data_IF_197704788563
#
_entry.id   IF_197704788563
#
_cell.length_a   1.000
_cell.length_b   1.000
_cell.length_c   1.000
_cell.angle_alpha   90.00
_cell.angle_beta   90.00
_cell.angle_gamma   90.00
#
_symmetry.space_group_name_H-M   'P 1'
#
loop_
_entity.id
_entity.type
_entity.pdbx_description
1 polymer ?
#
# COMPACT_ATOMS: atom_id res chain seq x y z
N UNK A 1 -17.96 22.41 -30.74
CA UNK A 1 -17.22 23.99 -30.07
C UNK A 1 -16.86 24.18 -28.36
N UNK A 2 -17.51 22.94 -28.04
CA UNK A 2 -17.92 22.70 -26.73
C UNK A 2 -16.31 21.05 -26.21
N UNK A 3 -16.34 20.25 -27.16
CA UNK A 3 -15.49 19.33 -26.80
C UNK A 3 -14.23 19.42 -27.48
N UNK A 4 -13.86 20.74 -28.28
CA UNK A 4 -12.71 20.89 -28.20
C UNK A 4 -12.40 21.93 -27.08
N UNK A 5 -12.90 22.94 -26.64
CA UNK A 5 -12.74 23.25 -25.59
C UNK A 5 -12.41 22.99 -24.27
N UNK A 6 -13.77 21.72 -24.01
CA UNK A 6 -12.89 20.58 -23.35
C UNK A 6 -11.68 19.90 -23.25
N UNK A 7 -11.11 19.36 -24.49
CA UNK A 7 -9.99 18.44 -24.51
C UNK A 7 -8.87 19.54 -24.36
N UNK A 8 -9.23 21.05 -24.60
CA UNK A 8 -7.99 22.05 -24.38
C UNK A 8 -7.79 22.72 -22.82
N UNK A 9 -8.89 22.36 -21.95
CA UNK A 9 -8.58 22.95 -21.09
C UNK A 9 -7.83 21.39 -20.00
N UNK A 10 -8.57 20.03 -20.47
CA UNK A 10 -7.86 18.93 -20.09
C UNK A 10 -6.26 19.15 -19.84
N UNK A 11 -5.68 19.13 -21.77
CA UNK A 11 -4.61 19.54 -21.84
C UNK A 11 -3.70 20.32 -21.37
N UNK A 12 -4.12 21.49 -20.77
CA UNK A 12 -3.79 22.86 -20.21
C UNK A 12 -3.30 22.46 -18.73
N UNK A 13 -4.21 21.59 -17.93
CA UNK A 13 -4.48 20.87 -16.54
C UNK A 13 -3.38 19.99 -16.19
N UNK A 14 -3.33 18.73 -17.27
CA UNK A 14 -2.30 17.73 -17.22
C UNK A 14 -1.03 18.38 -17.66
N UNK A 15 -0.44 19.09 -18.24
CA UNK A 15 0.56 19.74 -18.46
C UNK A 15 0.85 20.71 -17.18
N UNK A 16 -0.20 21.09 -16.46
CA UNK A 16 0.46 21.94 -15.21
C UNK A 16 0.77 21.09 -14.45
N UNK A 17 -0.36 19.60 -14.21
CA UNK A 17 -0.08 18.84 -12.99
C UNK A 17 1.12 17.98 -13.66
N UNK A 18 1.56 17.97 -14.24
CA UNK A 18 3.07 17.52 -15.29
C UNK A 18 4.12 17.78 -14.71
N UNK A 19 3.74 19.30 -14.59
CA UNK A 19 5.31 20.58 -13.81
C UNK A 19 5.09 20.76 -12.49
N UNK A 20 4.17 20.51 -11.87
CA UNK A 20 3.87 19.91 -10.29
C UNK A 20 4.53 19.08 -9.99
N UNK A 21 4.42 17.54 -10.82
CA UNK A 21 5.12 16.20 -10.46
C UNK A 21 6.49 16.55 -10.49
N UNK A 22 7.16 17.60 -11.21
CA UNK A 22 8.85 17.19 -11.88
C UNK A 22 9.85 17.97 -10.73
N UNK A 23 8.64 18.86 -9.73
CA UNK A 23 9.38 19.52 -8.69
C UNK A 23 9.44 19.07 -7.28
N UNK A 24 8.65 17.79 -7.24
CA UNK A 24 8.17 16.77 -6.13
C UNK A 24 9.53 16.41 -5.77
N UNK A 25 10.65 15.92 -4.75
CA UNK A 25 11.47 15.10 -4.35
C UNK A 25 10.74 13.93 -4.60
N UNK A 26 10.61 13.04 -5.96
CA UNK A 26 10.54 11.58 -5.97
C UNK A 26 11.53 11.08 -6.45
N UNK A 27 11.98 9.97 -5.65
CA UNK A 27 13.27 9.33 -6.83
C UNK A 27 12.55 7.78 -7.16
N UNK A 28 12.34 7.79 -8.35
CA UNK A 28 12.08 6.26 -9.03
C UNK A 28 13.11 5.20 -9.16
N UNK A 29 13.69 4.26 -9.28
CA UNK A 29 14.49 3.49 -9.41
C UNK A 29 13.34 1.97 -9.60
N UNK A 30 13.57 2.07 -11.33
CA UNK A 30 12.84 1.06 -11.83
C UNK A 30 14.04 -0.53 -11.94
N UNK A 31 14.46 -0.64 -11.30
CA UNK A 31 15.34 -2.01 -11.54
C UNK A 31 14.19 -3.21 -11.22
N UNK A 32 14.00 -3.76 -11.88
CA UNK A 32 13.27 -5.04 -11.36
C UNK A 32 14.21 -5.79 -10.68
N UNK A 33 13.97 -7.15 -9.66
CA UNK A 33 14.63 -7.72 -9.31
C UNK A 33 15.89 -7.21 -8.66
N UNK A 34 15.62 -6.21 -8.06
CA UNK A 34 17.10 -5.82 -7.35
C UNK A 34 17.14 -6.44 -5.95
N UNK A 35 18.91 -6.70 -5.95
CA UNK A 35 19.52 -6.95 -4.80
C UNK A 35 19.65 -6.44 -3.88
N UNK A 36 19.22 -6.75 -2.47
CA UNK A 36 18.99 -5.75 -0.97
C UNK A 36 20.24 -4.45 -1.08
N UNK A 37 21.43 -5.48 -1.35
CA UNK A 37 22.46 -4.65 -1.47
C UNK A 37 22.86 -3.93 -2.41
N UNK A 38 22.36 -3.65 -3.36
CA UNK A 38 22.53 -2.60 -4.52
C UNK A 38 21.28 -1.45 -4.04
N UNK A 39 20.17 -2.31 -3.91
CA UNK A 39 19.49 -1.10 -2.87
C UNK A 39 19.89 0.12 -2.30
N UNK A 40 20.32 -0.85 -1.30
CA UNK A 40 21.16 -0.22 0.22
C UNK A 40 22.14 0.57 0.04
N UNK A 41 23.14 0.44 -1.11
CA UNK A 41 23.91 1.30 -1.75
C UNK A 41 23.53 2.22 -2.60
N UNK A 42 22.53 2.23 -3.43
CA UNK A 42 21.97 3.02 -4.08
C UNK A 42 21.04 4.46 -2.91
N UNK A 43 20.47 3.54 -2.07
CA UNK A 43 19.82 4.78 -1.00
C UNK A 43 20.66 5.18 -0.56
N UNK A 44 21.73 5.16 0.32
CA UNK A 44 23.15 5.84 1.06
C UNK A 44 23.78 6.67 -0.14
N UNK A 45 23.82 6.25 -1.49
CA UNK A 45 24.48 7.45 -2.31
C UNK A 45 23.01 8.43 -2.47
N UNK A 46 22.31 8.33 -2.51
CA UNK A 46 21.12 9.05 -2.52
C UNK A 46 20.63 10.58 -1.36
N UNK A 47 20.45 9.20 -0.21
CA UNK A 47 21.04 10.37 1.14
C UNK A 47 21.74 11.20 1.08
N UNK A 48 23.62 10.49 0.62
CA UNK A 48 24.76 11.59 0.43
C UNK A 48 24.30 12.70 -0.54
N UNK A 49 23.90 12.53 -1.72
CA UNK A 49 23.98 13.69 -2.44
C UNK A 49 23.02 14.45 -2.15
N UNK A 50 21.84 13.94 -1.50
CA UNK A 50 20.15 15.24 -0.85
C UNK A 50 21.33 15.75 0.15
N UNK A 51 21.98 15.36 0.73
CA UNK A 51 22.18 16.11 2.43
C UNK A 51 23.60 17.43 1.59
N UNK A 52 24.10 17.03 0.44
CA UNK A 52 24.93 18.16 -0.22
C UNK A 52 24.26 19.44 -1.05
N UNK A 53 22.78 18.87 -1.06
CA UNK A 53 21.44 19.69 -1.53
C UNK A 53 21.12 20.56 -0.25
N UNK A 54 21.29 20.07 0.76
CA UNK A 54 20.67 20.44 2.29
C UNK A 54 19.39 19.88 2.51
N UNK A 55 19.07 18.85 1.77
CA UNK A 55 17.27 17.57 1.80
C UNK A 55 18.01 16.76 2.35
N UNK A 56 16.94 16.00 2.88
CA UNK A 56 16.91 15.27 3.63
C UNK A 56 16.30 13.90 2.74
N UNK A 57 16.75 12.62 2.72
CA UNK A 57 16.13 11.28 2.03
C UNK A 57 14.74 10.91 3.59
N UNK A 58 13.87 11.39 3.29
CA UNK A 58 12.47 11.14 4.49
C UNK A 58 12.08 9.68 4.37
N UNK A 59 11.69 8.91 3.28
CA UNK A 59 11.14 7.64 2.83
C UNK A 59 11.65 7.16 2.07
N UNK A 60 11.33 5.49 2.24
CA UNK A 60 11.98 4.65 1.14
C UNK A 60 10.88 3.79 0.55
N UNK A 61 10.14 3.32 -0.47
CA UNK A 61 9.48 2.80 -0.64
C UNK A 61 9.76 1.56 -1.47
N UNK A 62 9.43 0.46 -1.45
CA UNK A 62 9.68 -0.82 -1.49
C UNK A 62 8.81 -1.69 -2.67
N UNK A 63 8.23 -1.66 -3.75
CA UNK A 63 7.08 -2.18 -4.33
C UNK A 63 7.76 -3.46 -5.11
N UNK A 64 7.52 -4.50 -4.96
CA UNK A 64 7.64 -5.37 -3.43
C UNK A 64 7.95 -6.44 -2.81
N UNK A 65 8.34 -6.72 -2.03
CA UNK A 65 9.01 -7.52 -1.24
C UNK A 65 10.02 -8.71 -2.22
N UNK A 66 8.74 -9.63 -2.71
CA UNK A 66 8.96 -10.72 -3.47
C UNK A 66 10.03 -10.45 -4.77
N UNK A 67 9.91 -9.17 -5.36
CA UNK A 67 10.48 -8.86 -6.60
C UNK A 67 12.35 -8.11 -5.99
N UNK A 68 12.40 -8.32 -4.79
CA UNK A 68 13.87 -7.63 -4.38
C UNK A 68 14.49 -9.27 -4.04
N UNK A 69 15.63 -9.51 -4.63
CA UNK A 69 16.61 -10.58 -4.53
C UNK A 69 17.72 -10.58 -3.51
N UNK A 70 18.25 -11.60 -2.87
CA UNK A 70 19.51 -11.40 -1.98
C UNK A 70 20.89 -11.74 -3.32
N UNK A 71 20.83 -11.25 -4.15
CA UNK A 71 21.86 -11.55 -4.84
C UNK A 71 22.67 -12.57 -4.75
N UNK A 72 22.49 -13.75 -4.33
CA UNK A 72 23.51 -15.02 -3.70
C UNK A 72 22.50 -15.84 -4.36
N UNK A 73 23.23 -17.00 -4.82
CA UNK A 73 23.01 -18.28 -5.25
C UNK A 73 23.07 -19.30 -4.18
N UNK A 74 23.28 -19.01 -2.71
CA UNK A 74 23.12 -19.30 -1.94
C UNK A 74 21.70 -19.73 -1.23
N UNK A 75 20.56 -18.88 -1.41
CA UNK A 75 19.10 -18.82 -1.13
C UNK A 75 18.58 -19.31 -1.84
N UNK A 76 19.01 -19.80 -3.53
CA UNK A 76 18.02 -20.33 -4.82
C UNK A 76 17.20 -21.40 -3.98
N UNK A 77 16.20 -21.60 -4.05
CA UNK A 77 14.86 -22.51 -3.88
C UNK A 77 14.39 -22.44 -2.66
N UNK A 78 15.22 -21.31 -1.50
CA UNK A 78 14.43 -21.73 -0.14
C UNK A 78 14.29 -19.60 0.10
N UNK A 79 12.70 -19.42 -0.18
CA UNK A 79 12.73 -18.51 -0.62
C UNK A 79 11.87 -17.63 0.82
N UNK A 80 11.80 -18.44 1.90
CA UNK A 80 11.99 -18.35 3.51
C UNK A 80 13.49 -17.35 3.55
N UNK A 81 14.19 -18.00 3.62
CA UNK A 81 15.67 -17.78 4.27
C UNK A 81 15.96 -16.09 3.22
N UNK A 82 15.41 -15.83 1.83
CA UNK A 82 15.71 -15.33 1.22
C UNK A 82 15.00 -14.22 1.61
N UNK A 83 13.40 -14.19 1.97
CA UNK A 83 12.93 -13.03 2.44
C UNK A 83 13.52 -12.53 3.55
N UNK A 84 13.71 -13.68 4.38
CA UNK A 84 14.28 -12.75 6.00
C UNK A 84 15.61 -12.16 6.01
N UNK A 85 16.38 -12.72 4.70
CA UNK A 85 17.68 -11.65 4.23
C UNK A 85 17.40 -10.25 3.66
N UNK A 86 16.73 -10.35 3.47
CA UNK A 86 16.08 -8.94 2.89
C UNK A 86 15.34 -7.60 3.57
N UNK A 87 14.61 -8.43 4.59
CA UNK A 87 13.81 -7.58 5.28
C UNK A 87 14.39 -7.28 6.63
N UNK A 88 15.57 -7.80 7.21
CA UNK A 88 16.71 -7.87 7.68
C UNK A 88 17.49 -7.10 7.26
N UNK A 89 18.19 -7.00 5.93
CA UNK A 89 18.78 -5.49 5.25
C UNK A 89 17.86 -4.70 5.03
N UNK A 90 16.58 -4.27 4.79
CA UNK A 90 16.09 -3.33 4.92
C UNK A 90 15.95 -2.85 6.13
N UNK A 91 15.59 -3.47 7.17
CA UNK A 91 16.07 -3.81 8.97
C UNK A 91 17.03 -2.29 8.98
N UNK A 92 18.35 -3.00 8.18
CA UNK A 92 19.64 -2.40 8.77
C UNK A 92 19.67 -1.33 7.99
N UNK A 93 19.24 -0.95 6.64
CA UNK A 93 19.65 0.13 6.39
C UNK A 93 18.65 1.29 6.96
N UNK A 94 17.45 1.00 7.37
CA UNK A 94 16.30 2.30 8.07
C UNK A 94 17.06 2.83 8.97
N UNK A 95 18.00 1.80 9.62
CA UNK A 95 18.32 2.58 11.14
C UNK A 95 19.57 3.11 10.09
N UNK A 96 20.16 2.47 10.01
CA UNK A 96 21.78 3.19 9.50
C UNK A 96 21.18 4.85 8.69
N UNK A 97 20.02 4.58 8.02
CA UNK A 97 19.69 6.02 7.41
C UNK A 97 19.19 6.65 8.06
N UNK A 98 18.39 6.50 9.50
CA UNK A 98 17.65 6.89 9.83
C UNK A 98 15.69 7.61 9.45
N UNK A 99 15.90 6.59 8.11
CA UNK A 99 14.17 6.80 7.48
C UNK A 99 13.86 5.95 7.86
N UNK A 100 12.23 5.90 7.98
CA UNK A 100 11.21 4.95 7.68
C UNK A 100 11.06 4.19 6.27
N UNK A 101 11.28 3.11 6.25
CA UNK A 101 11.22 2.15 4.79
C UNK A 101 9.79 1.45 4.88
N UNK A 102 9.19 1.46 3.95
CA UNK A 102 7.43 0.75 3.65
C UNK A 102 8.17 0.05 2.78
N UNK A 103 7.78 -1.33 3.21
CA UNK A 103 7.84 -2.60 2.25
C UNK A 103 6.31 -3.19 2.00
N UNK A 104 5.88 -2.87 0.44
CA UNK A 104 4.56 -3.63 -0.20
C UNK A 104 4.68 -5.51 -0.13
N UNK A 105 4.05 -6.18 0.37
CA UNK A 105 4.48 -7.27 0.18
C UNK A 105 3.00 -8.07 -0.07
N UNK A 106 3.03 -8.68 -0.78
CA UNK A 106 1.89 -9.94 -1.49
C UNK A 106 1.40 -10.87 -0.19
N UNK A 107 -0.02 -11.13 -0.38
CA UNK A 107 -0.64 -11.89 0.93
C UNK A 107 -0.52 -13.53 -0.29
N UNK A 108 -0.88 -14.64 0.82
CA UNK A 108 -0.97 -15.80 0.23
C UNK A 108 -2.70 -15.85 -0.16
N UNK A 109 -2.44 -16.54 -1.42
CA UNK A 109 -3.93 -16.84 -1.96
C UNK A 109 -4.71 -17.50 -0.94
N UNK A 110 -4.33 -17.99 0.15
CA UNK A 110 -5.13 -18.72 1.04
C UNK A 110 -6.22 -17.84 1.85
N UNK A 111 -5.81 -16.33 1.74
CA UNK A 111 -6.77 -15.44 2.18
C UNK A 111 -8.07 -15.71 1.24
N UNK A 112 -8.02 -15.39 0.12
CA UNK A 112 -9.14 -15.83 -1.06
C UNK A 112 -10.06 -17.37 -0.26
N UNK A 113 -9.48 -18.19 -0.07
CA UNK A 113 -10.27 -19.61 0.47
C UNK A 113 -11.35 -19.73 1.45
N UNK A 114 -11.19 -18.99 2.61
CA UNK A 114 -12.12 -18.64 3.80
C UNK A 114 -12.73 -17.92 3.45
N UNK A 115 -14.05 -18.05 4.66
CA UNK A 115 -14.95 -17.86 4.50
C UNK A 115 -14.91 -15.83 4.92
N UNK A 116 -14.14 -15.53 5.83
CA UNK A 116 -13.69 -14.70 6.32
C UNK A 116 -12.46 -13.88 5.46
N UNK A 117 -12.32 -13.66 4.44
CA UNK A 117 -11.28 -12.78 3.85
C UNK A 117 -10.31 -11.80 4.34
N UNK A 118 -11.30 -11.31 5.54
CA UNK A 118 -10.24 -10.39 5.97
C UNK A 118 -9.00 -10.68 6.39
N UNK A 119 -7.75 -10.00 6.29
CA UNK A 119 -6.50 -9.99 6.33
C UNK A 119 -5.86 -10.46 7.70
N UNK A 120 -4.71 -11.23 7.99
CA UNK A 120 -4.50 -11.39 9.06
C UNK A 120 -2.83 -12.16 8.77
N UNK A 121 -2.01 -11.81 9.83
CA UNK A 121 -0.72 -11.96 9.47
C UNK A 121 0.04 -13.21 9.01
N UNK A 122 -0.70 -14.26 9.59
CA UNK A 122 -0.47 -15.37 9.11
C UNK A 122 -1.01 -15.42 7.42
N UNK A 123 -1.42 -14.42 6.35
CA UNK A 123 -1.72 -14.37 5.06
C UNK A 123 0.00 -14.19 4.66
N UNK A 124 0.91 -13.24 5.24
CA UNK A 124 1.81 -12.92 4.95
C UNK A 124 2.52 -14.36 4.08
N UNK A 125 3.05 -14.17 3.10
CA UNK A 125 3.14 -15.74 2.53
C UNK A 125 4.62 -15.99 2.70
N UNK A 126 5.01 -16.51 3.54
CA UNK A 126 6.71 -17.30 4.00
C UNK A 126 6.99 -16.30 4.70
N UNK A 127 6.12 -15.73 5.85
CA UNK A 127 6.23 -14.37 6.02
C UNK A 127 6.71 -14.85 8.03
N UNK A 128 7.32 -15.56 8.57
CA UNK A 128 7.83 -15.60 10.19
C UNK A 128 8.52 -13.99 10.16
N UNK A 129 9.18 -14.34 9.24
CA UNK A 129 10.70 -13.24 8.93
C UNK A 129 9.80 -11.80 8.76
N UNK A 130 9.27 -11.94 7.97
CA UNK A 130 8.37 -10.16 7.73
C UNK A 130 7.49 -10.08 9.26
N UNK A 131 7.09 -10.87 9.90
CA UNK A 131 6.64 -10.36 10.70
C UNK A 131 7.35 -10.06 11.80
N UNK A 132 8.42 -10.63 11.80
CA UNK A 132 9.38 -10.75 13.12
C UNK A 132 9.97 -9.36 12.89
N UNK A 133 10.37 -8.83 11.89
CA UNK A 133 11.59 -7.53 11.67
C UNK A 133 10.72 -6.53 11.32
N UNK A 134 9.55 -6.59 10.87
CA UNK A 134 8.67 -5.42 10.96
C UNK A 134 8.39 -5.15 12.16
N UNK A 135 8.33 -3.01 12.41
CA UNK A 135 7.99 -2.90 13.58
C UNK A 135 6.26 -2.52 13.34
N UNK A 136 5.61 -2.35 12.25
CA UNK A 136 4.04 -1.95 12.17
C UNK A 136 4.26 -3.33 10.86
N UNK A 137 3.06 -3.99 10.50
CA UNK A 137 2.17 -4.29 9.91
C UNK A 137 0.57 -4.03 9.44
N UNK A 138 0.54 -3.55 8.83
CA UNK A 138 -0.80 -2.91 8.16
C UNK A 138 -1.26 -3.87 6.43
N UNK A 139 -2.60 -3.65 6.84
CA UNK A 139 -3.21 -4.71 5.73
C UNK A 139 -4.38 -3.52 4.99
N UNK A 140 -4.69 -3.68 3.69
CA UNK A 140 -5.40 -2.74 3.27
C UNK A 140 -6.92 -4.00 2.56
N UNK A 141 -7.75 -3.79 3.47
CA UNK A 141 -8.95 -4.35 3.17
C UNK A 141 -10.13 -3.96 2.76
N UNK A 142 -11.05 -4.55 1.70
CA UNK A 142 -12.01 -3.41 0.82
C UNK A 142 -12.78 -4.89 0.94
N UNK A 143 -14.04 -4.88 1.74
CA UNK A 143 -15.01 -5.37 2.00
C UNK A 143 -15.75 -5.61 0.73
N UNK A 144 -16.38 -4.80 -0.08
CA UNK A 144 -16.96 -4.27 -0.90
C UNK A 144 -16.50 -5.39 -2.89
N UNK A 145 -15.27 -5.14 -2.34
CA UNK A 145 -14.70 -5.94 -3.72
C UNK A 145 -14.75 -7.71 -3.06
N UNK A 146 -15.22 -8.08 -2.36
CA UNK A 146 -15.44 -9.04 -2.36
C UNK A 146 -16.91 -9.72 -2.32
N UNK A 147 -17.68 -8.72 -1.51
CA UNK A 147 -19.12 -9.27 -2.34
C UNK A 147 -19.61 -8.99 -3.20
N UNK A 148 -18.74 -8.34 -4.14
CA UNK A 148 -19.20 -8.15 -5.58
C UNK A 148 -18.83 -9.37 -6.26
N UNK A 149 -17.82 -10.30 -6.02
CA UNK A 149 -18.02 -11.43 -6.59
C UNK A 149 -18.92 -12.75 -5.85
N UNK A 150 -19.59 -12.26 -4.67
CA UNK A 150 -19.74 -13.51 -4.46
C UNK A 150 -21.68 -12.94 -4.36
N UNK A 151 -22.11 -11.96 -5.06
CA UNK A 151 -23.39 -12.44 -5.50
C UNK A 151 -24.38 -13.15 -5.30
N UNK A 152 -25.34 -13.28 -4.84
CA UNK A 152 -26.23 -14.48 -4.90
C UNK A 152 -27.14 -14.74 -5.81
N UNK A 153 -28.00 -15.44 -6.65
CA UNK A 153 -28.77 -15.50 -7.62
C UNK A 153 -30.11 -14.71 -6.61
N UNK A 154 -30.68 -13.38 -7.89
CA UNK A 154 -31.40 -12.74 -7.64
C UNK A 154 -32.86 -13.25 -7.05
N UNK A 155 -33.66 -12.55 -6.21
CA UNK A 155 -35.29 -12.48 -4.99
C UNK A 155 -34.71 -13.81 -4.58
N UNK A 156 -33.61 -14.09 -4.19
CA UNK A 156 -33.61 -14.71 -2.64
C UNK A 156 -33.13 -14.33 -1.57
N UNK A 157 -33.28 -14.67 -0.15
CA UNK A 157 -33.34 -14.18 0.98
C UNK A 157 -32.22 -13.56 1.11
N UNK A 158 -30.64 -14.52 0.43
CA UNK A 158 -29.44 -14.32 0.35
C UNK A 158 -29.18 -13.45 -0.06
N UNK A 159 -29.50 -12.97 -1.42
CA UNK A 159 -29.63 -11.82 -2.04
C UNK A 159 -30.07 -10.14 -1.41
N UNK A 160 -31.12 -10.68 -0.22
CA UNK A 160 -31.52 -9.45 0.07
C UNK A 160 -30.62 -8.99 1.40
N UNK A 161 -30.09 -10.11 1.92
CA UNK A 161 -28.61 -9.83 2.86
C UNK A 161 -27.37 -9.45 2.30
N UNK A 162 -27.07 -10.14 0.66
CA UNK A 162 -25.74 -9.46 0.07
C UNK A 162 -25.76 -7.91 -0.11
N UNK A 163 -27.61 -7.48 -0.45
CA UNK A 163 -27.96 -6.25 -1.04
C UNK A 163 -27.48 -5.12 0.52
N UNK A 164 -27.73 -5.17 1.19
CA UNK A 164 -27.83 -4.74 2.70
C UNK A 164 -26.09 -4.74 2.93
N UNK A 165 -25.21 -5.77 2.96
CA UNK A 165 -24.02 -5.63 3.30
C UNK A 165 -22.95 -4.53 1.99
N UNK A 166 -23.78 -4.56 0.83
CA UNK A 166 -23.02 -3.40 -0.18
C UNK A 166 -23.08 -2.50 -0.01
N UNK A 167 -24.53 -2.06 0.38
CA UNK A 167 -24.98 -0.57 1.04
C UNK A 167 -23.93 -0.29 1.77
N UNK A 168 -24.01 -1.04 3.20
CA UNK A 168 -23.17 -0.94 4.09
C UNK A 168 -21.62 -1.02 4.03
N UNK A 169 -21.20 -1.62 2.71
CA UNK A 169 -19.55 -1.56 2.48
C UNK A 169 -18.78 -0.48 1.46
N UNK A 170 -20.31 0.17 0.88
CA UNK A 170 -20.17 1.01 -0.34
C UNK A 170 -18.51 2.13 -0.18
N UNK A 171 -18.06 2.10 -1.37
CA UNK A 171 -16.84 3.20 -0.74
C UNK A 171 -16.07 3.12 0.50
N UNK A 172 -16.10 2.29 1.43
CA UNK A 172 -15.24 1.92 2.51
C UNK A 172 -14.06 1.06 2.13
N UNK A 173 -13.12 1.78 2.73
CA UNK A 173 -11.85 0.58 2.99
C UNK A 173 -11.79 0.86 4.52
N UNK A 174 -10.49 -0.69 4.75
CA UNK A 174 -10.06 -0.58 6.02
C UNK A 174 -8.46 -0.71 6.33
N UNK A 175 -7.83 -0.04 6.75
CA UNK A 175 -6.47 -0.79 7.06
C UNK A 175 -6.36 -0.98 8.78
N UNK A 176 -5.97 -2.06 8.38
CA UNK A 176 -5.94 -3.40 9.70
C UNK A 176 -4.19 -3.07 9.95
N UNK A 177 -4.19 -2.13 11.33
CA UNK A 177 -2.98 -2.33 12.13
C UNK A 177 -2.79 -3.80 12.67
N UNK A 178 -2.42 -4.95 12.21
CA UNK A 178 -2.40 -6.17 13.09
C UNK A 178 -1.20 -6.21 13.84
N UNK A 179 0.13 -5.43 13.59
CA UNK A 179 1.06 -5.49 14.48
C UNK A 179 1.75 -4.05 14.64
N UNK A 180 1.92 -3.75 15.89
CA UNK A 180 2.43 -2.48 15.83
C UNK A 180 3.16 -2.35 17.42
N UNK A 181 4.77 -2.80 17.36
CA UNK A 181 6.19 -2.86 18.19
C UNK A 181 6.11 -2.23 19.47
N UNK A 182 5.12 -0.60 19.08
CA UNK A 182 5.13 0.63 20.13
C UNK A 182 4.09 1.34 20.21
N UNK A 183 2.65 0.22 19.62
CA UNK A 183 1.45 0.81 20.11
C UNK A 183 0.60 -0.17 20.18
N UNK A 184 -0.95 0.24 20.12
CA UNK A 184 -2.24 -0.43 19.96
C UNK A 184 -2.41 -0.93 18.37
N UNK A 185 -3.12 -2.20 17.92
CA UNK A 185 -3.48 -3.04 16.95
C UNK A 185 -4.61 -2.00 16.96
N UNK A 186 -5.05 -1.73 15.94
CA UNK A 186 -6.63 -1.29 15.57
C UNK A 186 -6.64 -1.06 13.83
N UNK A 187 -8.22 -0.82 13.89
CA UNK A 187 -8.92 -0.68 12.22
C UNK A 187 -8.49 0.58 12.41
N UNK A 188 -8.31 0.83 11.43
CA UNK A 188 -9.08 2.52 10.52
C UNK A 188 -9.82 2.11 9.29
N UNK A 189 -11.03 2.72 9.36
CA UNK A 189 -11.92 3.11 8.66
C UNK A 189 -11.70 3.90 7.76
N UNK A 190 -11.51 3.97 6.06
CA UNK A 190 -11.75 4.80 5.40
C UNK A 190 -12.45 5.29 4.45
N UNK A 191 -12.88 6.41 3.55
CA UNK A 191 -13.39 6.36 2.45
C UNK A 191 -12.42 5.53 0.95
N UNK A 192 -13.02 5.18 0.11
CA UNK A 192 -12.05 4.79 -1.10
C UNK A 192 -13.18 4.88 -2.26
N UNK A 193 -12.62 6.00 -3.27
CA UNK A 193 -13.25 6.29 -4.39
C UNK A 193 -11.99 5.99 -5.38
N UNK A 194 -13.28 4.99 -5.95
CA UNK A 194 -12.74 3.82 -7.19
C UNK A 194 -11.96 4.53 -7.86
N UNK A 195 -12.77 5.54 -8.38
CA UNK A 195 -12.70 6.06 -9.95
C UNK A 195 -11.33 6.72 -9.78
N UNK A 196 -10.93 7.23 -8.99
CA UNK A 196 -9.57 7.35 -8.60
C UNK A 196 -8.64 6.75 -7.98
N UNK A 197 -9.02 5.70 -7.53
CA UNK A 197 -8.56 4.52 -6.92
C UNK A 197 -7.38 5.46 -5.29
N UNK A 198 -8.65 6.33 -4.67
CA UNK A 198 -7.99 7.15 -3.92
C UNK A 198 -8.31 6.75 -2.41
N UNK A 199 -7.84 6.74 -1.13
CA UNK A 199 -8.20 7.12 0.01
C UNK A 199 -7.86 8.27 0.42
N UNK A 200 -9.19 8.23 1.28
CA UNK A 200 -9.34 9.88 2.20
C UNK A 200 -10.13 9.32 3.51
N UNK A 201 -9.96 10.65 4.39
CA UNK A 201 -10.84 10.08 5.57
C UNK A 201 -11.76 10.18 5.50
N UNK A 202 -12.78 9.02 6.41
CA UNK A 202 -14.48 9.30 6.63
C UNK A 202 -14.92 10.90 6.79
N UNK A 203 -15.56 11.26 6.50
CA UNK A 203 -16.38 12.38 6.44
C UNK A 203 -16.86 12.64 7.95
N UNK A 204 -16.48 13.21 9.40
CA UNK A 204 -17.09 13.18 10.19
C UNK A 204 -18.47 13.56 9.95
N UNK A 205 -19.46 13.34 10.45
CA UNK A 205 -20.64 13.65 10.46
C UNK A 205 -20.73 14.61 11.38
N UNK A 206 -20.29 15.50 11.73
CA UNK A 206 -19.87 16.79 12.81
C UNK A 206 -19.60 18.34 11.59
N UNK A 207 -19.34 17.79 10.64
CA UNK A 207 -18.70 18.48 9.21
C UNK A 207 -20.06 18.37 8.26
N UNK A 208 -21.26 18.36 8.43
CA UNK A 208 -22.14 18.86 8.00
C UNK A 208 -22.87 20.21 7.97
N UNK A 209 -22.30 21.08 6.82
CA UNK A 209 -22.60 22.29 7.24
C UNK A 209 -24.29 22.33 7.10
N UNK A 210 -24.92 22.58 7.60
CA UNK A 210 -26.91 22.61 7.90
C UNK A 210 -26.67 23.45 6.84
N UNK A 211 -27.21 23.22 5.20
CA UNK A 211 -28.21 23.95 4.68
C UNK A 211 -29.29 25.11 5.20
N UNK A 212 -27.91 26.00 5.31
CA UNK A 212 -29.17 27.45 5.54
C UNK A 212 -30.14 27.56 3.75
N UNK A 213 -31.25 27.09 4.11
CA UNK A 213 -32.49 27.01 3.35
C UNK A 213 -32.63 28.50 2.99
#
# INVERSE_FOLDING_TARGET
HDTVRRQRQMCIRDRKVAEDLKNIPLYIDQTGAIPIGVLSSRARRLSRTLKQKKQDLSLIVVDYLQLATTGSDKYRGNVVQEISQITQGLKALAKELNVPVIALSQLSRNVESRDNKRPQLSDLRDSGAIEQDADIVMFVYREEYYLRRDEPDAGTEQHIDWQNKMTEAHGKASVLIEKHRHGAVKSVDMQFTEKFTRFSDLARDEFIPERMD
#
